data_IF_177463015010
#
_entry.id   IF_177463015010
#
_cell.length_a   1.000
_cell.length_b   1.000
_cell.length_c   1.000
_cell.angle_alpha   90.00
_cell.angle_beta   90.00
_cell.angle_gamma   90.00
#
_symmetry.space_group_name_H-M   'P 1'
#
loop_
_entity.id
_entity.type
_entity.pdbx_description
1 polymer ?
#
# COMPACT_ATOMS: atom_id res chain seq x y z
N UNK A 1 -3.05 12.18 -25.75
CA UNK A 1 -2.68 12.42 -23.92
C UNK A 1 -3.50 11.20 -23.36
N UNK A 2 -3.13 10.03 -23.46
CA UNK A 2 -3.98 8.66 -22.94
C UNK A 2 -4.94 8.98 -21.68
N UNK A 3 -5.52 9.89 -20.83
CA UNK A 3 -5.71 9.62 -19.55
C UNK A 3 -6.77 8.20 -19.55
N UNK A 4 -5.83 7.42 -18.73
CA UNK A 4 -6.72 6.20 -18.85
C UNK A 4 -8.16 6.10 -17.94
N UNK A 5 -8.49 5.29 -18.08
CA UNK A 5 -9.77 4.87 -17.35
C UNK A 5 -9.97 5.03 -15.44
N UNK A 6 -8.70 4.10 -15.03
CA UNK A 6 -8.33 3.76 -13.56
C UNK A 6 -7.74 5.36 -13.15
N UNK A 7 -7.01 6.60 -13.99
CA UNK A 7 -6.67 7.63 -13.53
C UNK A 7 -7.97 8.81 -13.39
N UNK A 8 -8.87 8.47 -14.52
CA UNK A 8 -10.00 9.09 -14.33
C UNK A 8 -10.60 8.79 -13.03
N UNK A 9 -11.00 7.83 -12.86
CA UNK A 9 -12.30 7.06 -11.88
C UNK A 9 -11.15 7.62 -10.53
N UNK A 10 -9.74 7.36 -10.32
CA UNK A 10 -9.47 8.11 -9.26
C UNK A 10 -9.28 9.18 -8.72
N UNK A 11 -9.12 10.06 -9.70
CA UNK A 11 -9.86 11.36 -9.82
C UNK A 11 -10.87 12.06 -9.26
N UNK A 12 -11.83 11.29 -9.87
CA UNK A 12 -13.21 11.61 -9.84
C UNK A 12 -13.58 11.33 -8.34
N UNK A 13 -13.15 10.07 -8.16
CA UNK A 13 -13.36 9.92 -6.53
C UNK A 13 -12.69 11.06 -5.41
N UNK A 14 -11.39 11.24 -5.60
CA UNK A 14 -10.57 12.13 -5.26
C UNK A 14 -11.32 13.33 -5.04
N UNK A 15 -12.59 14.13 -5.80
CA UNK A 15 -12.87 15.33 -6.03
C UNK A 15 -14.76 14.85 -5.09
N UNK A 16 -14.93 13.51 -5.07
CA UNK A 16 -16.45 13.77 -4.69
C UNK A 16 -15.95 13.11 -3.30
N UNK A 17 -14.93 12.20 -3.05
CA UNK A 17 -14.83 11.69 -1.74
C UNK A 17 -14.98 13.23 -0.68
N UNK A 18 -14.34 14.45 -1.29
CA UNK A 18 -14.02 16.02 -0.27
C UNK A 18 -15.39 16.57 -0.07
N UNK A 19 -16.58 16.12 -0.84
CA UNK A 19 -17.96 17.07 -1.09
C UNK A 19 -18.94 16.30 0.34
N UNK A 20 -18.32 15.21 0.25
CA UNK A 20 -18.83 14.39 1.88
C UNK A 20 -18.79 14.99 3.31
N UNK A 21 -19.67 14.49 3.97
CA UNK A 21 -19.72 14.26 5.61
C UNK A 21 -18.28 13.95 6.08
N UNK A 22 -17.67 14.68 7.39
CA UNK A 22 -16.06 13.69 7.80
C UNK A 22 -16.59 12.38 8.44
N UNK A 23 -17.75 12.19 9.07
CA UNK A 23 -18.47 10.95 8.96
C UNK A 23 -18.45 9.83 7.86
N UNK A 24 -18.96 10.15 6.90
CA UNK A 24 -19.13 9.26 6.11
C UNK A 24 -17.89 8.83 5.12
N UNK A 25 -17.09 10.15 4.98
CA UNK A 25 -15.22 10.01 4.88
C UNK A 25 -14.50 8.85 5.85
N UNK A 26 -14.87 8.93 6.76
CA UNK A 26 -13.81 8.42 7.95
C UNK A 26 -14.44 7.05 7.68
N UNK A 27 -15.94 6.47 7.73
CA UNK A 27 -16.22 5.05 7.02
C UNK A 27 -15.76 4.43 5.72
N UNK A 28 -16.18 5.30 4.77
CA UNK A 28 -15.55 4.72 3.64
C UNK A 28 -13.72 4.45 3.69
N UNK A 29 -13.08 5.32 4.56
CA UNK A 29 -11.37 4.97 4.60
C UNK A 29 -11.37 3.73 5.60
N UNK A 30 -12.35 3.76 6.81
CA UNK A 30 -12.07 2.20 7.84
C UNK A 30 -12.64 1.20 6.47
N UNK A 31 -13.19 0.94 5.63
CA UNK A 31 -13.57 -0.17 4.49
C UNK A 31 -12.26 -0.56 3.75
N UNK A 32 -11.84 0.48 2.89
CA UNK A 32 -10.91 0.78 2.48
C UNK A 32 -9.55 0.52 2.76
N UNK A 33 -9.37 0.53 4.55
CA UNK A 33 -8.13 0.11 4.90
C UNK A 33 -8.50 -1.86 5.14
N UNK A 34 -9.27 -2.32 5.00
CA UNK A 34 -9.70 -3.52 4.89
C UNK A 34 -8.98 -4.19 3.58
N UNK A 35 -8.86 -3.14 2.86
CA UNK A 35 -8.45 -3.78 1.44
C UNK A 35 -7.23 -3.45 0.58
N UNK A 36 -6.25 -4.43 0.96
CA UNK A 36 -5.06 -4.79 0.97
C UNK A 36 -4.86 -5.27 -0.77
N UNK A 37 -4.06 -5.00 -1.11
CA UNK A 37 -3.25 -5.71 -2.98
C UNK A 37 -3.75 -7.13 -2.76
N UNK A 38 -3.38 -7.56 -1.72
CA UNK A 38 -3.53 -9.05 -1.03
C UNK A 38 -5.14 -9.71 -1.02
N UNK A 39 -5.74 -9.21 -1.05
CA UNK A 39 -7.43 -9.30 -0.89
C UNK A 39 -8.27 -8.95 -2.08
N UNK A 40 -7.77 -7.29 -2.79
CA UNK A 40 -8.78 -6.50 -3.88
C UNK A 40 -7.21 -6.19 -4.14
N UNK A 41 -7.46 -6.36 -5.78
CA UNK A 41 -7.20 -5.20 -6.79
C UNK A 41 -7.12 -3.94 -6.97
N UNK A 42 -6.14 -2.97 -7.54
CA UNK A 42 -6.28 -1.52 -7.80
C UNK A 42 -7.44 -0.91 -8.31
N UNK A 43 -7.81 -1.92 -9.16
CA UNK A 43 -8.94 -1.00 -10.07
C UNK A 43 -10.09 -1.41 -9.52
N UNK A 44 -10.65 -2.68 -8.48
CA UNK A 44 -11.88 -3.12 -7.98
C UNK A 44 -12.01 -2.15 -6.72
N UNK A 45 -10.57 -1.91 -6.16
CA UNK A 45 -10.91 -0.99 -4.87
C UNK A 45 -11.50 0.60 -4.85
N UNK A 46 -10.55 0.98 -6.41
CA UNK A 46 -11.42 2.06 -6.80
C UNK A 46 -13.12 2.16 -6.88
N UNK A 47 -13.32 0.93 -8.11
CA UNK A 47 -14.98 0.54 -8.41
C UNK A 47 -15.25 0.73 -6.86
N UNK A 48 -15.01 0.18 -5.74
CA UNK A 48 -15.78 0.00 -4.76
C UNK A 48 -15.75 1.59 -3.86
N UNK A 49 -14.81 2.07 -3.91
CA UNK A 49 -14.64 3.20 -3.34
C UNK A 49 -15.74 4.46 -4.02
N UNK A 50 -15.99 4.37 -5.55
CA UNK A 50 -16.86 4.97 -6.33
C UNK A 50 -17.95 4.44 -5.64
N UNK A 51 -18.96 3.38 -5.48
CA UNK A 51 -19.63 2.73 -5.30
C UNK A 51 -20.32 3.22 -3.72
N UNK A 52 -19.26 3.23 -2.97
CA UNK A 52 -19.55 3.85 -1.01
C UNK A 52 -19.98 5.23 -1.63
N UNK A 53 -18.64 6.05 -2.17
CA UNK A 53 -18.98 7.70 -2.51
C UNK A 53 -20.85 7.69 -3.12
N UNK A 54 -21.00 6.72 -3.56
CA UNK A 54 -22.40 7.38 -4.44
C UNK A 54 -23.50 6.58 -2.99
N UNK A 55 -23.37 5.58 -2.45
CA UNK A 55 -24.26 5.10 -1.78
C UNK A 55 -24.21 6.30 -0.01
N UNK A 56 -22.98 6.98 -0.07
CA UNK A 56 -23.03 7.93 0.75
C UNK A 56 -23.99 9.30 0.65
N UNK A 57 -23.52 9.63 -1.03
CA UNK A 57 -24.30 10.89 -1.28
C UNK A 57 -26.10 10.11 -1.20
N UNK A 58 -26.18 9.37 -1.76
CA UNK A 58 -27.96 8.82 -1.48
C UNK A 58 -28.59 8.96 -0.21
N UNK A 59 -27.66 8.31 0.99
CA UNK A 59 -27.92 8.70 2.16
C UNK A 59 -28.14 9.83 2.51
N UNK A 60 -27.11 10.74 2.39
CA UNK A 60 -26.77 12.37 2.44
C UNK A 60 -28.70 12.85 2.22
N UNK A 61 -29.12 12.50 1.20
CA UNK A 61 -30.30 12.81 0.16
C UNK A 61 -31.51 12.74 1.32
N UNK A 62 -31.13 11.83 2.41
CA UNK A 62 -32.47 11.25 2.58
C UNK A 62 -32.23 11.47 4.62
N UNK A 63 -31.30 12.66 4.91
CA UNK A 63 -30.35 13.07 6.37
C UNK A 63 -30.46 11.39 6.99
N UNK A 64 -29.22 10.47 6.38
CA UNK A 64 -28.86 9.40 7.36
C UNK A 64 -27.32 9.39 6.87
N UNK A 65 -26.43 8.93 7.48
CA UNK A 65 -25.15 8.58 7.29
C UNK A 65 -24.91 7.17 6.97
N UNK A 66 -23.81 7.08 6.16
CA UNK A 66 -23.21 5.77 5.82
C UNK A 66 -22.96 5.18 6.88
N UNK A 67 -22.44 5.07 7.94
CA UNK A 67 -22.47 4.56 9.27
C UNK A 67 -24.19 4.12 9.69
N UNK A 68 -25.17 4.85 9.48
CA UNK A 68 -26.71 4.77 10.14
C UNK A 68 -27.20 3.62 9.01
N UNK A 69 -26.53 3.68 7.65
CA UNK A 69 -27.25 2.56 6.83
C UNK A 69 -26.75 1.14 6.77
N UNK A 70 -25.30 1.21 6.69
CA UNK A 70 -24.47 0.32 7.48
C UNK A 70 -24.52 -0.39 8.67
N UNK A 71 -24.92 0.36 9.19
CA UNK A 71 -24.79 -0.33 11.26
C UNK A 71 -23.92 -0.66 11.74
N UNK A 72 -24.15 -1.43 12.66
CA UNK A 72 -22.73 -1.32 13.70
C UNK A 72 -21.91 -2.60 13.13
N UNK A 73 -22.30 -3.56 12.11
CA UNK A 73 -21.16 -4.46 11.28
C UNK A 73 -20.44 -3.83 9.98
N UNK A 74 -19.44 -2.75 10.38
CA UNK A 74 -18.93 -2.16 9.46
C UNK A 74 -17.52 -3.15 8.51
N UNK A 75 -17.35 -4.17 9.74
CA UNK A 75 -16.29 -5.08 9.74
C UNK A 75 -16.97 -6.33 8.59
N UNK A 76 -17.98 -6.81 8.58
CA UNK A 76 -18.93 -7.91 7.80
C UNK A 76 -19.43 -7.19 6.62
N UNK A 77 -19.55 -6.17 6.24
CA UNK A 77 -20.18 -4.88 5.35
C UNK A 77 -18.98 -5.06 4.29
N UNK A 78 -18.02 -4.20 5.31
CA UNK A 78 -16.24 -4.85 4.30
C UNK A 78 -15.64 -6.42 3.76
N UNK A 79 -16.09 -7.60 4.57
CA UNK A 79 -15.65 -8.38 4.07
C UNK A 79 -16.33 -9.22 3.21
N UNK A 80 -17.47 -9.14 3.16
CA UNK A 80 -18.81 -8.59 2.19
C UNK A 80 -18.27 -8.12 1.00
N UNK A 81 -17.74 -7.25 0.69
CA UNK A 81 -17.62 -6.26 -0.57
C UNK A 81 -16.15 -7.28 -1.09
N UNK A 82 -15.29 -7.31 -0.26
CA UNK A 82 -14.12 -7.98 -0.63
C UNK A 82 -14.08 -9.42 -1.07
N UNK A 83 -15.21 -10.20 -0.51
CA UNK A 83 -15.60 -11.53 -0.81
C UNK A 83 -16.22 -11.69 -2.39
N UNK A 84 -16.88 -10.62 -2.77
CA UNK A 84 -17.59 -10.36 -3.78
C UNK A 84 -16.61 -9.51 -4.94
N UNK A 85 -15.48 -9.04 -4.64
CA UNK A 85 -14.72 -8.34 -5.53
C UNK A 85 -13.51 -9.56 -6.47
N UNK A 86 -13.62 -8.95 -7.67
CA UNK A 86 -12.32 -9.74 -8.24
C UNK A 86 -11.29 -10.09 -7.64
N UNK A 87 -10.92 -10.22 -6.57
CA UNK A 87 -9.63 -10.44 -5.98
C UNK A 87 -8.32 -9.83 -6.03
N UNK A 88 -6.99 -10.43 -5.23
CA UNK A 88 -5.98 -9.85 -5.41
C UNK A 88 -5.82 -10.69 -7.19
N UNK A 89 -4.55 -9.55 -7.48
CA UNK A 89 -3.78 -9.30 -8.85
C UNK A 89 -2.10 -9.92 -8.22
N UNK A 90 -2.23 -11.56 -9.03
CA UNK A 90 -0.77 -11.77 -8.38
C UNK A 90 0.42 -10.95 -8.56
N UNK A 91 0.00 -10.59 -10.40
CA UNK A 91 1.05 -9.72 -10.65
C UNK A 91 1.28 -8.25 -10.29
N UNK A 92 0.37 -7.95 -9.78
CA UNK A 92 0.21 -6.49 -9.19
C UNK A 92 0.76 -6.29 -7.65
N UNK A 93 0.97 -7.64 -7.24
CA UNK A 93 1.00 -8.24 -5.61
C UNK A 93 2.81 -8.14 -6.08
N UNK A 94 2.93 -8.86 -7.34
CA UNK A 94 4.69 -8.88 -7.48
C UNK A 94 5.27 -7.30 -7.59
N UNK A 95 4.32 -6.85 -8.71
CA UNK A 95 4.82 -5.25 -9.13
C UNK A 95 5.35 -4.46 -7.53
N UNK A 96 4.19 -4.39 -6.76
CA UNK A 96 3.77 -3.50 -5.55
C UNK A 96 4.94 -4.47 -4.81
N UNK A 97 5.25 -5.19 -4.32
CA UNK A 97 6.61 -5.49 -3.66
C UNK A 97 8.21 -5.42 -4.05
N UNK A 98 7.80 -4.92 -5.55
CA UNK A 98 9.59 -4.66 -6.02
C UNK A 98 8.98 -2.88 -6.42
N UNK A 99 8.42 -2.39 -6.50
CA UNK A 99 8.18 -1.32 -6.33
C UNK A 99 8.77 -0.73 -5.12
N UNK A 100 8.13 -0.96 -4.04
CA UNK A 100 8.42 -0.99 -2.06
C UNK A 100 9.73 -1.25 -2.27
N UNK A 101 10.58 -2.75 -2.81
CA UNK A 101 11.66 -3.12 -2.56
C UNK A 101 13.07 -1.46 -3.23
N UNK A 102 12.36 -1.38 -4.78
CA UNK A 102 13.37 -0.52 -5.06
C UNK A 102 13.34 1.04 -4.75
N UNK A 103 12.00 1.08 -3.94
CA UNK A 103 11.95 2.91 -3.32
C UNK A 103 12.43 2.71 -1.80
N UNK A 104 12.51 1.83 -1.06
CA UNK A 104 13.15 2.21 0.24
C UNK A 104 14.44 1.84 -0.12
N UNK A 105 14.83 1.14 -1.13
CA UNK A 105 16.06 1.15 -1.32
C UNK A 105 16.78 2.39 -1.96
N UNK A 106 16.38 2.99 -2.91
CA UNK A 106 16.33 4.39 -3.45
C UNK A 106 16.23 5.27 -1.93
N UNK A 107 15.32 5.64 -1.65
CA UNK A 107 15.13 6.62 -0.11
C UNK A 107 16.21 6.00 0.55
N UNK A 108 16.42 4.91 1.67
CA UNK A 108 17.40 4.97 2.25
C UNK A 108 18.65 4.50 2.05
N UNK A 109 19.75 4.75 1.14
CA UNK A 109 20.69 4.85 0.91
C UNK A 109 20.65 5.77 -0.18
N UNK A 110 20.07 6.69 -0.45
CA UNK A 110 20.30 8.35 -0.82
C UNK A 110 20.54 8.87 0.57
N UNK A 111 19.59 8.74 1.93
CA UNK A 111 19.33 9.58 3.13
C UNK A 111 20.53 9.09 3.54
N UNK A 112 21.10 8.18 3.65
CA UNK A 112 22.32 7.40 4.33
C UNK A 112 23.64 7.94 3.67
N UNK A 113 23.88 8.38 2.39
CA UNK A 113 24.48 9.21 1.48
C UNK A 113 25.23 10.54 1.72
N UNK A 114 23.33 11.13 2.32
CA UNK A 114 23.59 12.52 2.14
C UNK A 114 23.81 13.18 3.54
N UNK A 115 23.23 12.29 4.32
CA UNK A 115 23.05 12.83 5.88
C UNK A 115 23.90 12.21 6.63
N UNK A 116 23.88 10.67 6.32
CA UNK A 116 25.17 10.34 7.58
C UNK A 116 26.54 10.31 7.24
N UNK A 117 26.60 10.34 5.37
CA UNK A 117 27.95 10.15 4.87
C UNK A 117 28.48 11.18 4.05
N UNK A 118 27.49 12.73 4.63
CA UNK A 118 28.15 13.92 3.94
C UNK A 118 27.97 14.26 2.58
N UNK A 119 27.28 12.78 1.52
CA UNK A 119 27.64 13.34 0.27
C UNK A 119 28.02 12.15 -0.62
N UNK A 120 29.28 11.39 0.04
CA UNK A 120 30.04 10.39 0.12
C UNK A 120 28.80 9.51 -0.22
N UNK A 121 28.81 8.69 -1.37
CA UNK A 121 28.23 7.01 -1.94
C UNK A 121 29.05 6.45 -1.77
N UNK A 122 30.85 6.12 -1.25
CA UNK A 122 31.67 5.12 -1.14
C UNK A 122 31.84 5.09 0.45
N UNK A 123 31.39 3.89 1.22
CA UNK A 123 31.08 3.74 2.58
C UNK A 123 31.51 2.37 2.49
N UNK A 124 32.08 2.51 4.17
CA UNK A 124 32.68 1.13 4.54
C UNK A 124 31.68 0.41 6.02
N UNK A 125 31.30 -0.66 5.33
CA UNK A 125 29.48 -1.24 5.97
C UNK A 125 29.91 -2.60 5.86
N UNK A 126 29.30 -3.02 6.58
CA UNK A 126 29.38 -4.71 6.77
C UNK A 126 27.82 -5.37 5.49
N UNK A 127 28.69 -6.17 4.59
CA UNK A 127 27.22 -6.60 3.41
C UNK A 127 25.71 -6.79 4.42
N UNK A 128 26.14 -7.60 5.45
CA UNK A 128 24.77 -7.76 6.28
C UNK A 128 23.85 -6.86 6.25
N UNK A 129 24.30 -5.73 6.11
CA UNK A 129 23.37 -4.48 6.24
C UNK A 129 22.27 -4.74 4.98
N UNK A 130 23.07 -5.17 3.96
CA UNK A 130 22.19 -5.06 2.53
C UNK A 130 20.91 -5.87 3.31
N UNK A 131 21.13 -7.05 3.44
CA UNK A 131 20.01 -8.34 3.86
C UNK A 131 19.49 -7.63 4.78
N UNK A 132 19.83 -7.20 5.80
CA UNK A 132 19.06 -6.43 6.87
C UNK A 132 18.27 -5.10 5.73
N UNK A 133 18.16 -4.61 5.07
CA UNK A 133 17.79 -3.63 4.47
C UNK A 133 16.36 -4.50 3.51
N UNK A 134 17.04 -5.24 2.81
CA UNK A 134 15.85 -6.47 2.77
C UNK A 134 15.12 -7.28 3.33
N UNK A 135 15.43 -7.26 4.46
CA UNK A 135 14.55 -8.45 5.42
C UNK A 135 13.43 -7.05 5.93
N UNK A 136 14.01 -5.88 5.62
CA UNK A 136 13.40 -4.82 6.68
C UNK A 136 11.93 -4.64 5.50
N UNK A 137 12.02 -4.60 4.03
CA UNK A 137 11.36 -4.32 3.07
C UNK A 137 10.50 -5.77 3.14
N UNK A 138 10.46 -6.81 3.06
CA UNK A 138 9.78 -8.22 3.24
C UNK A 138 8.74 -7.98 4.44
N UNK A 139 9.35 -7.39 5.29
CA UNK A 139 8.72 -7.52 6.30
C UNK A 139 7.37 -6.45 6.78
N UNK A 140 7.93 -4.88 6.29
CA UNK A 140 7.16 -3.83 5.57
C UNK A 140 5.77 -4.12 4.82
N UNK A 141 6.48 -5.18 3.84
CA UNK A 141 5.35 -5.66 2.87
C UNK A 141 4.28 -7.08 3.65
N UNK A 142 4.65 -7.10 4.19
CA UNK A 142 3.81 -8.66 5.06
C UNK A 142 2.66 -7.93 6.11
N UNK A 143 3.46 -6.90 6.48
CA UNK A 143 3.06 -6.12 7.48
C UNK A 143 1.89 -5.00 6.88
N UNK A 144 1.94 -4.47 6.07
CA UNK A 144 0.74 -3.54 4.79
C UNK A 144 -0.37 -4.61 4.81
N UNK A 145 0.33 -5.88 4.25
CA UNK A 145 -0.44 -7.19 3.80
C UNK A 145 -1.46 -7.37 4.19
N UNK A 146 -1.19 -7.82 5.32
CA UNK A 146 -1.85 -8.92 5.49
C UNK A 146 -2.23 -8.75 7.19
N UNK A 147 -0.90 -7.78 7.64
CA UNK A 147 -1.41 -7.40 9.50
C UNK A 147 -2.11 -6.44 9.54
N UNK A 148 -1.97 -5.47 8.73
CA UNK A 148 -2.89 -4.06 8.69
C UNK A 148 -4.02 -4.47 9.13
N UNK A 149 -4.65 -4.51 7.50
CA UNK A 149 -5.73 -4.81 7.05
C UNK A 149 -6.71 -5.85 7.60
N UNK A 150 -6.03 -6.29 8.57
CA UNK A 150 -6.90 -7.36 9.63
C UNK A 150 -7.15 -6.62 10.63
N UNK A 151 -6.21 -5.85 11.74
CA UNK A 151 -6.70 -4.98 12.79
C UNK A 151 -6.77 -3.30 12.48
N UNK A 152 -7.12 -2.85 11.29
CA UNK A 152 -7.44 -1.65 10.88
C UNK A 152 -8.82 -1.76 10.84
N UNK A 153 -9.37 -2.52 11.09
CA UNK A 153 -11.12 -2.59 11.10
C UNK A 153 -11.65 -3.16 12.68
N UNK A 154 -10.75 -3.43 13.17
CA UNK A 154 -11.05 -3.62 14.89
C UNK A 154 -11.19 -2.35 15.96
N UNK A 155 -11.85 -2.55 16.58
CA UNK A 155 -11.97 -1.41 17.86
C UNK A 155 -11.31 -1.67 19.22
N UNK A 156 -11.05 -0.80 19.94
CA UNK A 156 -10.21 -0.78 20.89
C UNK A 156 -9.05 -1.50 21.09
N UNK A 157 -8.36 -2.12 22.11
CA UNK A 157 -7.05 -2.21 22.49
C UNK A 157 -6.60 -3.55 21.01
N UNK A 158 -7.65 -4.09 20.36
CA UNK A 158 -7.38 -5.22 19.47
C UNK A 158 -6.55 -4.28 18.12
N UNK A 159 -6.94 -3.38 18.15
CA UNK A 159 -6.13 -1.87 16.88
C UNK A 159 -5.11 -2.01 17.06
N UNK A 160 -4.84 -1.99 18.55
CA UNK A 160 -3.29 -1.41 18.95
C UNK A 160 -2.56 -2.51 18.78
N UNK A 161 -3.26 -3.97 18.88
CA UNK A 161 -2.27 -4.87 18.92
C UNK A 161 -1.62 -5.25 16.95
N UNK A 162 -2.34 -4.77 16.50
CA UNK A 162 -1.67 -4.22 15.08
C UNK A 162 -0.67 -2.95 14.79
N UNK A 163 -0.50 -2.41 15.66
CA UNK A 163 0.81 -1.37 15.79
C UNK A 163 1.99 -2.01 16.84
N UNK A 164 1.03 -3.07 17.36
CA UNK A 164 2.44 -3.30 18.40
C UNK A 164 3.27 -4.82 17.51
N UNK A 165 2.79 -5.75 16.86
CA UNK A 165 3.37 -6.89 15.79
C UNK A 165 4.41 -6.05 15.26
N UNK A 166 4.32 -5.50 14.49
CA UNK A 166 5.11 -4.66 13.13
C UNK A 166 6.36 -4.45 13.99
N UNK A 167 6.15 -3.73 15.24
CA UNK A 167 7.48 -2.74 15.97
C UNK A 167 7.94 -4.31 16.94
N UNK A 168 7.56 -4.64 17.41
CA UNK A 168 7.84 -6.58 17.66
C UNK A 168 8.93 -7.01 16.93
N UNK A 169 8.75 -7.03 15.56
CA UNK A 169 9.01 -8.24 14.76
C UNK A 169 10.37 -7.14 14.52
N UNK A 170 10.46 -5.67 14.11
CA UNK A 170 11.08 -5.00 14.10
C UNK A 170 12.53 -4.63 14.82
N UNK A 171 11.97 -4.89 16.07
CA UNK A 171 12.73 -4.86 17.23
C UNK A 171 13.72 -6.50 17.13
N UNK A 172 13.18 -7.60 16.54
CA UNK A 172 13.48 -8.97 16.92
C UNK A 172 14.20 -9.26 16.18
N UNK A 173 13.97 -8.63 14.47
CA UNK A 173 14.60 -8.55 13.51
C UNK A 173 15.73 -7.85 13.70
N UNK A 174 16.06 -6.41 14.41
CA UNK A 174 16.93 -5.74 14.49
C UNK A 174 18.21 -6.34 15.78
N UNK A 175 17.53 -6.59 16.89
CA UNK A 175 18.61 -7.62 17.95
C UNK A 175 18.81 -8.72 16.99
N UNK A 176 18.87 -9.58 16.21
CA UNK A 176 19.08 -10.65 15.27
C UNK A 176 19.90 -10.00 14.53
N UNK A 177 20.06 -9.17 13.87
CA UNK A 177 21.14 -8.76 13.06
C UNK A 177 22.44 -7.92 13.73
N UNK A 178 21.94 -7.05 14.65
CA UNK A 178 22.73 -6.78 16.06
C UNK A 178 23.86 -8.40 16.06
N UNK A 179 23.46 -9.26 16.53
CA UNK A 179 24.61 -10.07 16.75
C UNK A 179 25.29 -10.48 15.86
N UNK A 180 24.48 -10.64 14.69
CA UNK A 180 25.42 -11.40 13.65
C UNK A 180 26.33 -10.06 12.74
N UNK A 181 26.20 -8.92 13.22
CA UNK A 181 27.10 -7.90 12.71
C UNK A 181 28.73 -7.63 12.96
N UNK A 182 29.54 -8.22 12.12
CA UNK A 182 30.48 -8.09 12.57
C UNK A 182 31.63 -7.71 12.02
N UNK A 183 32.62 -6.46 13.17
CA UNK A 183 33.42 -5.39 12.48
C UNK A 183 34.58 -5.86 11.53
N UNK A 184 34.65 -7.01 11.18
CA UNK A 184 35.91 -7.73 10.42
C UNK A 184 35.62 -7.62 9.01
N UNK A 185 34.25 -8.09 9.14
CA UNK A 185 33.65 -7.91 8.00
C UNK A 185 33.27 -6.81 7.06
N UNK A 186 33.51 -5.38 7.61
CA UNK A 186 33.54 -4.30 6.82
C UNK A 186 33.69 -4.44 5.67
N UNK A 187 33.51 -3.41 4.57
CA UNK A 187 34.12 -3.67 2.96
C UNK A 187 32.97 -2.46 2.46
N UNK A 188 34.11 -1.94 1.37
CA UNK A 188 34.04 -0.72 0.98
C UNK A 188 32.24 -0.94 0.22
N UNK A 189 31.63 -0.39 0.19
CA UNK A 189 30.62 -0.18 -0.39
C UNK A 189 29.98 0.98 -1.33
N UNK A 190 30.07 0.82 -2.46
CA UNK A 190 29.56 2.54 -3.59
C UNK A 190 27.94 1.89 -3.35
N UNK A 191 27.67 2.58 -2.91
CA UNK A 191 25.84 2.49 -2.83
C UNK A 191 25.20 3.89 -4.05
N UNK A 192 26.13 4.54 -4.52
CA UNK A 192 25.87 4.92 -5.95
C UNK A 192 25.44 4.01 -6.69
N UNK A 193 25.72 2.90 -7.20
CA UNK A 193 25.04 1.67 -7.58
C UNK A 193 23.94 1.36 -7.36
N UNK A 194 23.77 1.36 -5.95
CA UNK A 194 22.57 0.67 -5.04
C UNK A 194 21.37 1.79 -5.68
N UNK A 195 21.24 3.19 -5.61
CA UNK A 195 20.76 4.32 -5.81
C UNK A 195 20.32 4.34 -6.99
N UNK A 196 21.44 4.18 -8.33
CA UNK A 196 21.07 4.59 -9.43
C UNK A 196 20.52 2.96 -10.10
N UNK A 197 20.72 2.08 -9.65
CA UNK A 197 19.91 0.85 -9.59
C UNK A 197 18.36 0.70 -9.41
N UNK A 198 18.33 1.04 -8.00
CA UNK A 198 17.10 1.39 -7.44
C UNK A 198 15.96 2.14 -8.51
N UNK A 199 16.74 2.79 -8.47
CA UNK A 199 15.95 4.44 -9.15
C UNK A 199 15.63 3.68 -10.45
N UNK A 200 16.01 3.45 -11.21
CA UNK A 200 16.08 3.28 -12.58
C UNK A 200 15.02 1.88 -12.15
N UNK A 201 14.86 1.18 -11.41
CA UNK A 201 14.67 -0.16 -11.15
C UNK A 201 13.30 0.13 -10.91
N UNK A 202 12.74 1.32 -9.52
CA UNK A 202 11.31 1.75 -9.25
C UNK A 202 10.94 2.39 -10.75
N UNK A 203 11.60 3.03 -11.26
CA UNK A 203 10.63 4.00 -12.97
C UNK A 203 10.31 2.76 -13.49
N UNK A 204 10.88 1.50 -14.22
CA UNK A 204 10.79 0.75 -14.73
C UNK A 204 9.59 0.03 -14.26
N UNK A 205 9.35 -0.44 -12.70
CA UNK A 205 8.28 -1.09 -12.07
C UNK A 205 7.38 -0.48 -11.52
N UNK A 206 7.44 0.91 -11.68
CA UNK A 206 6.26 1.89 -11.28
C UNK A 206 5.66 2.22 -12.92
N UNK A 207 6.23 2.11 -14.35
CA UNK A 207 5.65 2.27 -15.16
C UNK A 207 4.71 0.60 -15.54
N UNK A 208 5.37 -0.70 -15.43
CA UNK A 208 4.76 -1.87 -15.44
C UNK A 208 3.56 -1.95 -14.66
N UNK A 209 3.54 -1.62 -13.76
CA UNK A 209 2.87 -1.56 -12.44
C UNK A 209 1.24 -0.52 -12.99
N UNK A 210 1.65 0.18 -13.78
CA UNK A 210 0.94 1.28 -14.39
C UNK A 210 0.13 0.65 -15.13
N UNK A 211 0.92 -0.16 -16.44
CA UNK A 211 0.45 -0.77 -17.22
C UNK A 211 -0.48 -1.33 -17.00
N UNK A 212 -0.21 -2.55 -16.00
CA UNK A 212 -1.00 -3.24 -15.26
C UNK A 212 -2.57 -2.80 -15.18
N UNK A 213 -2.66 -1.89 -14.09
CA UNK A 213 -3.63 -1.44 -14.09
C UNK A 213 -4.89 -1.25 -14.85
N UNK A 214 -4.15 -0.17 -15.71
CA UNK A 214 -4.97 -0.07 -17.08
C UNK A 214 -5.47 -1.54 -17.84
N UNK A 215 -4.77 -2.19 -17.78
CA UNK A 215 -5.52 -3.90 -18.60
C UNK A 215 -6.19 -4.16 -17.34
N UNK A 216 -6.13 -4.15 -16.05
CA UNK A 216 -7.29 -4.55 -15.70
C UNK A 216 -8.93 -3.52 -15.47
N UNK A 217 -8.31 -2.52 -15.97
CA UNK A 217 -9.83 -1.60 -16.40
C UNK A 217 -9.99 -2.00 -17.57
N UNK A 218 -9.13 -2.31 -18.36
CA UNK A 218 -9.56 -2.45 -20.14
C UNK A 218 -10.68 -3.69 -20.31
N UNK A 219 -10.13 -4.45 -19.79
CA UNK A 219 -10.62 -6.04 -19.80
C UNK A 219 -12.20 -6.09 -19.03
N UNK A 220 -12.52 -4.95 -17.88
CA UNK A 220 -13.62 -4.92 -17.08
C UNK A 220 -14.95 -4.04 -18.09
N UNK A 221 -14.70 -3.49 -19.16
CA UNK A 221 -15.83 -2.51 -20.09
C UNK A 221 -16.98 -3.14 -20.38
N UNK A 222 -17.20 -4.41 -19.64
CA UNK A 222 -18.48 -5.26 -19.63
C UNK A 222 -19.35 -4.74 -18.90
N UNK A 223 -18.98 -4.27 -17.74
CA UNK A 223 -20.06 -3.70 -16.80
C UNK A 223 -20.45 -1.85 -16.72
N UNK A 224 -19.98 -1.56 -17.48
CA UNK A 224 -20.27 0.26 -17.39
C UNK A 224 -21.76 0.34 -18.69
N UNK A 225 -21.24 -0.57 -19.63
CA UNK A 225 -22.63 -0.73 -20.74
C UNK A 225 -23.77 -0.75 -20.33
N UNK A 226 -24.03 -0.92 -19.10
CA UNK A 226 -25.39 -1.51 -18.64
C UNK A 226 -25.72 -0.31 -17.40
N UNK A 227 -25.23 1.24 -17.56
CA UNK A 227 -25.72 2.33 -16.95
C UNK A 227 -26.21 3.81 -17.72
N UNK A 228 -26.08 2.85 -19.20
CA UNK A 228 -26.96 4.32 -19.95
C UNK A 228 -28.47 3.48 -20.38
#
# INVERSE_FOLDING_TARGET
MFMNEMLLLKKENEVQIKTLRDDDVQTIKDIMKGMSIFKVNSYDAQVIKRDLIGMAQEFELRNKTLHDAIGSDVKGFAQDIIKNSGGPCKYEIFLGFLLKLSGYFFGWFLVLAVGAYSGNFIWNADPIMIVFYFTMVILSFITEGLINPVFSMEKGFKKEIGSIIPIALFLSVSIMFYFMYDKQNIREINAGYIVITSGISYLIVKYLNTKNINKLASNKKNFIQDLN
#
